data_IF_682046597953
#
_entry.id   IF_682046597953
#
_cell.length_a   1.000
_cell.length_b   1.000
_cell.length_c   1.000
_cell.angle_alpha   90.00
_cell.angle_beta   90.00
_cell.angle_gamma   90.00
#
_symmetry.space_group_name_H-M   'P 1'
#
loop_
_entity.id
_entity.type
_entity.pdbx_description
1 polymer ?
#
# COMPACT_ATOMS: atom_id res chain seq x y z
N UNK A 1 -9.09 20.78 -3.14
CA UNK A 1 -8.57 19.59 -2.53
C UNK A 1 -7.28 20.93 -1.44
N UNK A 2 -7.32 20.86 -0.44
CA UNK A 2 -6.81 21.81 0.55
C UNK A 2 -5.02 21.05 0.64
N UNK A 3 -3.98 21.92 0.55
CA UNK A 3 -2.76 21.42 0.34
C UNK A 3 -2.26 20.14 1.22
N UNK A 4 -3.12 20.53 2.34
CA UNK A 4 -2.88 19.85 3.31
C UNK A 4 -3.66 18.62 3.79
N UNK A 5 -4.93 18.32 2.75
CA UNK A 5 -6.01 17.04 2.92
C UNK A 5 -5.49 16.00 3.34
N UNK A 6 -5.45 15.34 4.32
CA UNK A 6 -4.75 13.88 4.54
C UNK A 6 -6.02 13.03 4.17
N UNK A 7 -6.10 12.14 3.66
CA UNK A 7 -7.16 10.89 3.29
C UNK A 7 -6.37 10.02 4.03
N UNK A 8 -7.22 9.28 5.09
CA UNK A 8 -6.69 8.01 5.91
C UNK A 8 -7.99 6.98 5.95
N UNK A 9 -6.88 6.02 5.25
CA UNK A 9 -7.37 4.95 4.88
C UNK A 9 -7.00 3.36 5.43
N UNK A 10 -7.86 2.29 5.44
CA UNK A 10 -7.12 1.17 5.64
C UNK A 10 -6.38 0.17 4.24
N UNK A 11 -5.14 -0.18 4.80
CA UNK A 11 -4.31 -0.40 3.46
C UNK A 11 -3.78 -2.33 3.81
N UNK A 12 -3.59 -2.62 2.90
CA UNK A 12 -3.31 -4.24 2.97
C UNK A 12 -2.58 -4.64 1.45
N UNK A 13 -2.01 -5.11 1.20
CA UNK A 13 -1.38 -5.88 0.03
C UNK A 13 -1.49 -7.72 -0.37
N UNK A 14 -1.73 -7.91 -1.49
CA UNK A 14 -1.20 -9.11 -2.02
C UNK A 14 -0.07 -9.52 -2.44
N UNK A 15 -0.02 -11.10 -2.34
CA UNK A 15 1.63 -11.26 -3.02
C UNK A 15 1.62 -11.90 -4.25
N UNK A 16 1.33 -11.49 -5.21
CA UNK A 16 0.89 -11.68 -6.37
C UNK A 16 1.87 -11.86 -6.97
N UNK A 17 3.24 -11.07 -7.11
CA UNK A 17 4.22 -11.89 -8.23
C UNK A 17 4.43 -12.96 -8.82
N UNK A 18 4.20 -14.25 -7.76
CA UNK A 18 4.28 -15.55 -8.55
C UNK A 18 2.92 -15.85 -8.78
N UNK A 19 2.61 -15.87 -10.18
CA UNK A 19 0.90 -16.43 -10.60
C UNK A 19 0.80 -17.74 -10.13
N UNK A 20 1.72 -18.53 -9.40
CA UNK A 20 1.28 -20.34 -9.55
C UNK A 20 1.03 -20.05 -8.07
N UNK A 21 1.08 -18.97 -7.36
CA UNK A 21 1.33 -19.47 -5.69
C UNK A 21 -0.05 -19.07 -5.58
N UNK A 22 -1.20 -20.27 -4.85
CA UNK A 22 -2.44 -19.71 -5.06
C UNK A 22 -2.98 -19.44 -3.58
N UNK A 23 -1.82 -19.49 -2.78
CA UNK A 23 -1.61 -18.83 -1.15
C UNK A 23 -1.68 -17.56 -1.07
N UNK A 24 -1.67 -16.93 -2.11
CA UNK A 24 -1.21 -15.29 -1.90
C UNK A 24 -2.68 -14.60 -2.43
N UNK A 25 -4.25 -15.49 -2.34
CA UNK A 25 -5.26 -15.07 -2.37
C UNK A 25 -5.66 -14.07 -1.72
N UNK A 26 -4.96 -14.26 -0.31
CA UNK A 26 -5.77 -13.14 1.39
C UNK A 26 -4.75 -11.73 1.18
N UNK A 27 -5.76 -11.00 0.99
CA UNK A 27 -4.57 -9.61 1.81
C UNK A 27 -3.88 -10.06 3.00
N UNK A 28 -2.89 -9.20 3.14
CA UNK A 28 -2.16 -9.56 4.39
C UNK A 28 -1.49 -8.09 4.96
N UNK A 29 -1.72 -7.97 6.33
CA UNK A 29 -1.91 -8.44 7.07
C UNK A 29 -3.69 -8.70 7.33
N UNK A 30 -4.09 -9.60 8.04
CA UNK A 30 -5.62 -9.60 8.18
C UNK A 30 -6.13 -9.08 8.77
N UNK A 31 -5.58 -8.21 9.65
CA UNK A 31 -5.99 -6.37 10.06
C UNK A 31 -5.64 -5.25 9.47
N UNK A 32 -6.20 -5.21 8.54
CA UNK A 32 -5.45 -3.77 7.69
C UNK A 32 -5.16 -2.56 8.39
N UNK A 33 -4.17 -2.20 8.49
CA UNK A 33 -3.45 -0.77 9.18
C UNK A 33 -4.24 0.01 8.58
N UNK A 34 -4.05 1.05 8.89
CA UNK A 34 -4.42 2.55 8.35
C UNK A 34 -2.98 3.75 7.97
N UNK A 35 -3.29 4.11 6.88
CA UNK A 35 -2.12 4.82 6.39
C UNK A 35 -2.46 5.99 5.76
N UNK A 36 -2.23 6.92 6.18
CA UNK A 36 -2.26 8.60 5.52
C UNK A 36 -1.96 8.86 4.27
N UNK A 37 -3.00 9.24 3.15
CA UNK A 37 -2.11 9.76 2.08
C UNK A 37 -2.35 11.60 2.21
N UNK A 38 -1.17 12.25 1.60
CA UNK A 38 -1.15 13.71 1.22
C UNK A 38 -2.21 13.58 0.13
N UNK A 39 -3.29 13.96 0.07
CA UNK A 39 -4.06 14.43 -1.30
C UNK A 39 -3.62 15.38 -2.57
N UNK A 40 -2.95 16.19 -1.86
CA UNK A 40 -2.19 16.98 -3.08
C UNK A 40 -0.88 16.37 -3.79
N UNK A 41 -0.28 15.06 -3.55
CA UNK A 41 0.62 14.49 -3.84
C UNK A 41 0.25 13.38 -4.80
N UNK A 42 0.96 13.06 -5.53
CA UNK A 42 0.83 11.84 -6.69
C UNK A 42 0.77 10.70 -5.74
N UNK A 43 0.18 9.86 -5.69
CA UNK A 43 0.41 8.26 -5.62
C UNK A 43 1.58 7.66 -5.43
N UNK A 44 2.18 7.64 -6.32
CA UNK A 44 3.46 6.83 -7.06
C UNK A 44 4.56 6.86 -5.85
N UNK A 45 4.90 8.52 -5.86
CA UNK A 45 5.80 8.87 -4.95
C UNK A 45 5.64 8.67 -3.30
N UNK A 46 3.93 8.61 -2.42
CA UNK A 46 3.83 7.86 -1.98
C UNK A 46 3.97 6.35 -0.77
N UNK A 47 3.99 5.88 -2.71
CA UNK A 47 4.18 4.15 -2.03
C UNK A 47 5.32 3.37 -1.83
N UNK A 48 6.62 4.11 -1.86
CA UNK A 48 7.65 3.75 -0.68
C UNK A 48 7.15 3.70 0.14
N UNK A 49 6.80 4.71 0.79
CA UNK A 49 6.31 5.00 2.88
C UNK A 49 5.07 4.02 2.79
N UNK A 50 4.40 3.35 2.14
CA UNK A 50 3.21 2.85 2.47
C UNK A 50 3.85 1.26 1.98
N UNK A 51 4.66 0.42 1.51
CA UNK A 51 5.23 -0.71 1.00
C UNK A 51 5.81 -0.66 2.93
N UNK A 52 6.81 0.19 3.33
CA UNK A 52 7.46 0.20 4.07
C UNK A 52 6.87 -0.02 5.25
N UNK A 53 6.13 0.79 5.89
CA UNK A 53 4.72 0.98 6.76
C UNK A 53 3.57 -0.67 6.52
N UNK A 54 3.72 -1.24 5.30
CA UNK A 54 3.35 -2.44 5.16
C UNK A 54 4.11 -3.80 5.78
N UNK A 55 5.29 -3.54 5.54
CA UNK A 55 6.35 -4.60 5.61
C UNK A 55 6.46 -4.80 4.22
N UNK A 56 5.96 -4.71 3.28
CA UNK A 56 5.19 -5.44 2.18
C UNK A 56 6.47 -6.03 1.48
N UNK A 57 6.48 -7.17 0.43
CA UNK A 57 8.32 -7.44 -0.14
C UNK A 57 7.79 -6.65 -1.58
N UNK A 58 6.90 -6.31 -1.86
CA UNK A 58 7.25 -5.61 -3.58
C UNK A 58 7.83 -4.35 -3.60
N UNK A 59 8.49 -4.53 -4.74
CA UNK A 59 9.63 -3.34 -5.38
C UNK A 59 8.58 -2.20 -6.31
N UNK A 60 9.42 -1.33 -5.73
CA UNK A 60 9.01 -0.07 -6.96
C UNK A 60 9.31 -0.07 -7.92
N UNK A 61 9.17 0.05 -9.29
CA UNK A 61 9.93 -0.14 -10.53
C UNK A 61 9.78 1.11 -11.59
N UNK A 62 10.47 2.35 -11.37
CA UNK A 62 10.15 3.21 -12.32
C UNK A 62 11.56 3.76 -12.45
#
# INVERSE_FOLDING_TARGET
>A
MEPDELITIRVQYLVDSDPFNSLSMYPIPSRAPVFSFASAVPLATQLGALLRHLGAPQRIVY
#
